data_IF_341017148065
#
_entry.id   IF_341017148065
#
_cell.length_a   1.000
_cell.length_b   1.000
_cell.length_c   1.000
_cell.angle_alpha   90.00
_cell.angle_beta   90.00
_cell.angle_gamma   90.00
#
_symmetry.space_group_name_H-M   'P 1'
#
loop_
_entity.id
_entity.type
_entity.pdbx_description
1 polymer ?
#
# COMPACT_ATOMS: atom_id res chain seq x y z
N UNK A 1 -0.14 9.04 5.36
CA UNK A 1 1.10 8.55 4.16
C UNK A 1 0.08 9.00 3.01
N UNK A 2 0.19 9.67 2.51
CA UNK A 2 -1.31 10.19 1.68
C UNK A 2 -0.99 11.22 0.36
N UNK A 3 0.13 12.23 0.75
CA UNK A 3 0.75 13.35 -0.16
C UNK A 3 0.72 12.72 -1.88
N UNK A 4 1.04 11.41 -1.77
CA UNK A 4 1.40 10.51 -3.12
C UNK A 4 0.23 10.30 -3.47
N UNK A 5 -1.15 10.06 -2.88
CA UNK A 5 -2.56 9.94 -4.08
C UNK A 5 -2.94 11.12 -4.16
N UNK A 6 -2.67 12.14 -2.87
CA UNK A 6 -3.58 13.52 -3.22
C UNK A 6 -2.78 14.73 -3.94
N UNK A 7 -1.65 14.21 -4.12
CA UNK A 7 -0.33 15.37 -4.69
C UNK A 7 -0.34 16.49 -4.37
N UNK A 8 -0.26 17.96 -4.52
CA UNK A 8 0.27 18.76 -4.04
C UNK A 8 1.61 18.90 -3.37
N UNK A 9 2.40 18.83 -3.75
CA UNK A 9 3.49 18.39 -3.58
C UNK A 9 4.92 19.12 -4.42
N UNK A 10 6.12 19.55 -3.37
CA UNK A 10 7.12 19.77 -3.92
C UNK A 10 8.56 18.97 -3.76
N UNK A 11 8.68 18.00 -4.76
CA UNK A 11 9.50 17.40 -5.07
C UNK A 11 11.19 17.41 -5.60
N UNK A 12 12.51 17.38 -4.95
CA UNK A 12 12.99 18.18 -6.40
C UNK A 12 13.34 19.02 -7.24
N UNK A 13 12.98 20.48 -6.81
CA UNK A 13 12.37 21.27 -8.08
C UNK A 13 11.21 21.15 -8.72
N UNK A 14 10.53 20.15 -8.67
CA UNK A 14 9.13 19.64 -9.42
C UNK A 14 8.39 20.17 -8.47
N UNK A 15 7.19 20.42 -9.15
CA UNK A 15 5.76 20.62 -8.64
C UNK A 15 4.67 19.08 -9.23
N UNK A 16 4.28 18.50 -8.29
CA UNK A 16 3.47 17.28 -8.48
C UNK A 16 1.65 17.82 -7.98
N UNK A 17 1.28 18.02 -9.01
CA UNK A 17 -0.27 18.85 -9.24
C UNK A 17 -1.09 17.92 -8.20
N UNK A 18 -2.13 18.67 -7.53
CA UNK A 18 -3.12 18.19 -6.80
C UNK A 18 -4.01 17.56 -7.41
N UNK A 19 -4.13 16.18 -7.17
CA UNK A 19 -5.24 15.03 -7.98
C UNK A 19 -6.50 15.20 -7.11
N UNK A 20 -7.50 15.06 -7.93
CA UNK A 20 -8.82 14.87 -8.26
C UNK A 20 -9.70 13.57 -6.98
N UNK A 21 -8.47 13.56 -5.91
CA UNK A 21 -8.77 12.83 -5.27
C UNK A 21 -9.26 13.33 -3.45
N UNK A 22 -9.82 12.65 -2.59
CA UNK A 22 -10.30 12.92 -1.56
C UNK A 22 -10.36 11.87 -0.73
N UNK A 23 -9.88 11.77 0.61
CA UNK A 23 -9.97 10.34 1.62
C UNK A 23 -10.73 10.26 2.39
N UNK A 24 -11.96 9.68 2.41
CA UNK A 24 -12.84 9.16 3.07
C UNK A 24 -12.92 8.54 4.36
N UNK A 25 -11.61 7.82 4.24
CA UNK A 25 -11.65 7.34 5.88
C UNK A 25 -9.89 6.51 6.04
N UNK A 26 -9.51 7.12 6.87
CA UNK A 26 -7.81 6.78 7.46
C UNK A 26 -7.77 5.93 8.83
N UNK A 27 -7.03 5.21 8.98
CA UNK A 27 -6.69 4.08 10.20
C UNK A 27 -5.44 3.83 9.92
N UNK A 28 -4.82 3.70 11.67
CA UNK A 28 -3.59 3.05 11.69
C UNK A 28 -3.61 2.67 12.88
N UNK A 29 -3.48 1.59 13.63
CA UNK A 29 -2.96 1.13 14.76
C UNK A 29 -1.57 1.82 16.08
N UNK A 30 -1.28 2.34 15.15
CA UNK A 30 0.35 3.11 15.74
C UNK A 30 -0.62 4.79 15.99
N UNK A 31 -0.69 5.01 17.58
CA UNK A 31 -0.94 6.12 17.90
C UNK A 31 0.28 7.44 17.37
N UNK A 32 1.44 6.88 17.37
CA UNK A 32 2.30 8.14 17.04
C UNK A 32 2.24 8.25 15.27
N UNK A 33 1.93 7.76 14.57
CA UNK A 33 1.65 7.31 13.43
C UNK A 33 0.80 8.34 12.66
N UNK A 34 -0.48 7.92 13.82
CA UNK A 34 -1.99 8.57 13.45
C UNK A 34 -1.60 10.51 14.39
N UNK A 35 -1.18 10.35 15.16
CA UNK A 35 -0.37 11.87 15.75
C UNK A 35 0.18 12.56 14.54
N UNK A 36 1.22 12.14 13.72
CA UNK A 36 1.89 12.47 12.86
C UNK A 36 1.06 12.78 11.57
N UNK A 37 0.04 12.15 11.43
CA UNK A 37 -1.03 12.28 9.89
C UNK A 37 -1.70 13.47 10.63
N UNK A 38 -2.88 13.23 11.81
CA UNK A 38 -3.14 14.70 12.25
C UNK A 38 -2.94 15.84 12.41
N UNK A 39 -1.83 15.87 12.40
CA UNK A 39 -0.57 17.07 12.53
C UNK A 39 -0.39 18.07 11.18
N UNK A 40 -0.57 16.83 9.82
CA UNK A 40 -0.07 17.03 8.47
C UNK A 40 -0.88 17.10 7.34
N UNK A 41 -2.48 16.35 7.82
CA UNK A 41 -3.55 16.62 7.08
C UNK A 41 -4.90 17.09 7.52
N UNK A 42 -5.37 17.65 6.75
CA UNK A 42 -6.86 18.02 6.79
C UNK A 42 -7.81 17.17 7.28
N UNK A 43 -7.79 16.06 6.33
CA UNK A 43 -8.41 14.71 7.21
C UNK A 43 -8.12 13.80 8.24
N UNK A 44 -8.38 13.48 9.19
CA UNK A 44 -7.88 13.10 10.66
C UNK A 44 -8.35 11.52 10.75
N UNK A 45 -6.86 11.08 10.48
CA UNK A 45 -7.30 9.08 10.52
C UNK A 45 -7.37 8.80 12.52
N UNK A 46 -8.06 7.26 12.73
CA UNK A 46 -8.51 7.28 13.81
C UNK A 46 -7.22 6.22 14.06
N UNK A 47 -6.96 6.00 15.63
CA UNK A 47 -6.11 5.00 15.83
C UNK A 47 -6.89 3.74 16.29
N UNK A 48 -7.22 2.79 15.25
CA UNK A 48 -7.78 1.66 14.72
C UNK A 48 -6.66 0.63 14.34
N UNK A 49 -6.83 -0.72 15.37
CA UNK A 49 -6.74 -1.65 15.00
C UNK A 49 -8.00 -2.38 13.58
N UNK A 50 -6.97 -2.79 12.16
CA UNK A 50 -7.59 -3.05 11.56
C UNK A 50 -8.81 -4.22 11.52
N UNK A 51 -8.59 -5.04 12.54
CA UNK A 51 -9.21 -6.50 12.94
C UNK A 51 -10.41 -5.68 13.73
N UNK A 52 -10.75 -4.69 14.23
CA UNK A 52 -12.12 -4.10 14.43
C UNK A 52 -12.45 -2.70 13.81
N UNK A 53 -12.26 -3.38 12.31
CA UNK A 53 -13.04 -2.12 11.50
C UNK A 53 -14.17 -2.96 10.96
N UNK A 54 -15.33 -2.57 11.10
CA UNK A 54 -16.55 -3.36 10.80
C UNK A 54 -16.81 -2.65 9.33
N UNK A 55 -16.38 -3.48 8.31
CA UNK A 55 -16.21 -3.37 6.75
C UNK A 55 -17.97 -2.49 6.27
N UNK A 56 -18.79 -3.07 6.90
CA UNK A 56 -20.26 -2.17 6.50
C UNK A 56 -20.13 -0.91 7.13
N UNK A 57 -19.31 -0.28 8.16
CA UNK A 57 -19.41 1.18 8.52
C UNK A 57 -18.41 1.88 8.21
N UNK A 58 -17.69 1.54 6.94
CA UNK A 58 -17.03 2.01 6.52
C UNK A 58 -17.81 3.30 5.19
N UNK A 59 -17.40 4.44 4.89
CA UNK A 59 -17.70 4.73 4.03
C UNK A 59 -17.54 4.45 2.71
N UNK A 60 -18.44 4.65 1.87
CA UNK A 60 -18.46 4.05 0.14
C UNK A 60 -17.38 5.02 -0.26
N UNK A 61 -16.48 4.24 -1.21
CA UNK A 61 -15.03 4.68 -1.61
C UNK A 61 -14.53 3.90 -2.86
N UNK A 62 -14.14 5.01 -3.99
CA UNK A 62 -14.20 4.18 -5.41
C UNK A 62 -12.19 3.39 -5.37
N UNK A 63 -11.36 3.48 -3.73
CA UNK A 63 -10.16 2.88 -4.08
C UNK A 63 -9.78 2.57 -2.48
N UNK A 64 -9.28 1.54 -2.33
CA UNK A 64 -8.86 0.98 -1.05
C UNK A 64 -7.52 0.76 -1.03
N UNK A 65 -7.21 1.74 -0.21
CA UNK A 65 -5.17 1.36 0.01
C UNK A 65 -4.72 0.59 0.79
N UNK A 66 -3.95 -0.09 0.75
CA UNK A 66 -3.07 -0.65 2.36
C UNK A 66 -1.84 -1.24 1.55
N UNK A 67 -1.08 -1.06 2.55
CA UNK A 67 -0.20 -1.99 3.13
C UNK A 67 -0.32 -2.87 4.19
N UNK A 68 -0.11 -4.20 3.98
CA UNK A 68 -0.33 -5.36 5.27
C UNK A 68 1.35 -5.65 5.40
N UNK A 69 1.38 -6.09 6.76
CA UNK A 69 2.57 -6.80 7.42
C UNK A 69 3.17 -8.13 6.78
N UNK A 70 4.24 -7.91 6.09
CA UNK A 70 5.35 -9.16 5.74
C UNK A 70 5.21 -10.29 6.55
N UNK A 71 5.78 -9.61 7.54
CA UNK A 71 6.79 -10.85 8.45
C UNK A 71 5.82 -12.24 8.60
N UNK A 72 4.94 -12.82 8.64
CA UNK A 72 4.28 -13.70 8.80
C UNK A 72 3.65 -14.63 7.67
N UNK A 73 4.05 -14.01 6.71
CA UNK A 73 3.44 -14.81 5.49
C UNK A 73 3.94 -16.53 5.24
N UNK A 74 5.44 -16.44 6.02
CA UNK A 74 5.75 -17.78 5.98
C UNK A 74 5.35 -18.96 6.71
N UNK A 75 4.31 -18.43 7.90
CA UNK A 75 3.42 -19.32 8.48
C UNK A 75 1.99 -19.41 8.02
N UNK A 76 1.22 -18.69 7.57
CA UNK A 76 -0.16 -18.30 7.34
C UNK A 76 -0.21 -19.25 5.94
N UNK A 77 0.89 -19.86 5.74
CA UNK A 77 0.70 -20.51 4.31
C UNK A 77 1.28 -21.59 4.43
N UNK A 78 2.11 -22.26 5.03
CA UNK A 78 2.20 -23.52 6.24
C UNK A 78 0.91 -23.78 6.34
N UNK A 79 0.18 -23.39 7.39
CA UNK A 79 -1.47 -23.45 8.42
C UNK A 79 -2.27 -22.95 7.79
N UNK A 80 -2.63 -22.79 6.99
CA UNK A 80 -4.47 -22.25 6.42
C UNK A 80 -4.88 -22.36 7.81
N UNK A 81 -5.61 -21.36 7.48
CA UNK A 81 -6.96 -21.55 8.58
C UNK A 81 -7.34 -22.59 9.41
N UNK A 82 -7.52 -23.48 8.57
CA UNK A 82 -8.48 -24.78 8.83
C UNK A 82 -7.50 -25.33 10.33
N UNK A 83 -6.34 -24.84 11.02
CA UNK A 83 -5.59 -25.49 11.80
C UNK A 83 -4.89 -24.87 13.36
N UNK A 84 -5.43 -23.85 13.57
CA UNK A 84 -5.93 -23.25 14.21
C UNK A 84 -4.17 -22.43 15.10
N UNK A 85 -3.74 -22.45 14.46
CA UNK A 85 -2.42 -21.48 14.54
C UNK A 85 -2.66 -19.73 14.12
N UNK A 86 -2.12 -19.31 15.48
CA UNK A 86 -2.42 -17.62 15.41
C UNK A 86 -1.46 -17.18 15.04
N UNK A 87 -1.06 -17.07 13.99
CA UNK A 87 -0.35 -15.79 13.78
C UNK A 87 -0.53 -14.65 13.18
N UNK A 88 -1.43 -13.39 14.09
CA UNK A 88 -2.24 -12.30 14.76
C UNK A 88 -1.59 -11.49 13.10
N UNK A 89 -0.39 -11.79 13.24
CA UNK A 89 -0.27 -10.33 11.91
C UNK A 89 0.11 -10.83 10.38
N UNK A 90 -0.38 -11.76 10.12
CA UNK A 90 -0.32 -12.66 8.85
C UNK A 90 -1.92 -12.64 8.42
N UNK A 91 -2.79 -12.70 9.13
CA UNK A 91 -4.15 -12.45 8.76
C UNK A 91 -4.51 -10.87 8.41
N UNK A 92 -4.16 -10.47 8.56
CA UNK A 92 -4.38 -8.80 8.35
C UNK A 92 -4.63 -8.59 7.11
N UNK A 93 -3.67 -9.28 5.59
CA UNK A 93 -4.55 -9.02 4.68
C UNK A 93 -6.06 -9.83 4.44
N UNK A 94 -6.18 -10.69 5.24
CA UNK A 94 -7.80 -10.84 5.37
C UNK A 94 -8.71 -9.96 5.61
N UNK A 95 -8.24 -9.01 6.44
CA UNK A 95 -9.15 -7.84 6.85
C UNK A 95 -9.25 -6.90 5.84
N UNK A 96 -8.29 -6.65 4.41
CA UNK A 96 -8.25 -5.96 3.21
C UNK A 96 -9.57 -6.86 2.09
N UNK A 97 -9.13 -8.16 2.25
CA UNK A 97 -10.18 -8.81 1.26
C UNK A 97 -11.49 -8.72 1.83
N UNK A 98 -11.72 -9.06 3.04
CA UNK A 98 -13.24 -8.27 3.97
C UNK A 98 -13.60 -6.85 3.96
N UNK A 99 -12.91 -6.29 3.42
CA UNK A 99 -13.38 -4.86 3.04
C UNK A 99 -13.75 -4.67 1.54
N UNK A 100 -12.94 -5.60 0.45
CA UNK A 100 -13.34 -5.62 -0.76
C UNK A 100 -13.92 -6.23 -1.14
N UNK A 101 -14.25 -7.27 -0.32
CA UNK A 101 -15.91 -7.96 -0.54
C UNK A 101 -17.07 -7.72 -0.35
N UNK A 102 -17.01 -6.23 0.84
CA UNK A 102 -18.29 -5.78 1.66
C UNK A 102 -18.35 -4.12 0.82
N UNK A 103 -17.63 -3.73 0.45
CA UNK A 103 -17.47 -2.31 0.13
C UNK A 103 -17.13 -2.24 -1.49
N UNK A 104 -16.48 -3.46 -2.33
CA UNK A 104 -16.61 -3.26 -3.80
C UNK A 104 -15.97 -2.07 -4.36
N UNK A 105 -14.99 -1.41 -3.56
CA UNK A 105 -13.98 -0.53 -4.46
C UNK A 105 -14.02 -0.67 -5.93
N UNK A 106 -14.11 0.30 -6.89
CA UNK A 106 -13.63 0.22 -8.33
C UNK A 106 -11.84 -0.66 -8.17
N UNK A 107 -11.23 0.09 -7.47
CA UNK A 107 -10.43 -0.34 -7.83
C UNK A 107 -9.60 -0.64 -5.83
N UNK A 108 -8.33 -1.46 -5.80
CA UNK A 108 -7.43 -1.33 -4.71
C UNK A 108 -5.66 -1.23 -4.79
N UNK A 109 -5.17 -0.63 -4.49
CA UNK A 109 -3.93 -0.51 -4.76
C UNK A 109 -3.03 -1.07 -2.75
N UNK A 110 -2.36 -2.66 -3.03
CA UNK A 110 -2.04 -3.20 -1.97
C UNK A 110 -0.53 -3.13 -2.03
N UNK A 111 0.75 -2.83 -1.51
CA UNK A 111 1.84 -2.62 -1.55
C UNK A 111 2.82 -3.81 -0.64
N UNK A 112 3.52 -4.57 -0.97
CA UNK A 112 4.44 -5.26 0.07
C UNK A 112 5.93 -5.30 -0.68
N UNK A 113 6.69 -5.78 0.46
CA UNK A 113 8.27 -5.71 0.01
C UNK A 113 8.31 -6.78 -0.63
N UNK A 114 9.47 -6.87 -1.89
CA UNK A 114 10.26 -7.81 -2.48
C UNK A 114 10.28 -8.90 -1.99
N UNK A 115 10.31 -9.52 -0.95
CA UNK A 115 10.00 -10.60 -0.01
C UNK A 115 9.39 -11.72 -0.36
N UNK A 116 8.03 -10.65 -0.82
CA UNK A 116 6.54 -11.36 -0.70
C UNK A 116 6.48 -12.47 -2.16
N UNK A 117 6.96 -12.19 -2.60
CA UNK A 117 7.00 -13.08 -4.30
C UNK A 117 8.19 -14.34 -3.93
N UNK A 118 8.64 -14.34 -2.73
CA UNK A 118 9.63 -15.75 -2.57
C UNK A 118 9.13 -16.47 -0.53
N UNK A 119 8.10 -15.72 -0.72
CA UNK A 119 7.87 -16.28 0.65
C UNK A 119 7.28 -17.57 0.74
N UNK A 120 7.24 -17.93 1.92
CA UNK A 120 6.70 -19.41 1.81
C UNK A 120 6.99 -20.50 0.68
N UNK A 121 8.07 -20.33 0.09
CA UNK A 121 8.87 -21.34 -0.93
C UNK A 121 7.96 -21.10 -2.15
N UNK A 122 7.71 -19.97 -2.31
CA UNK A 122 6.66 -18.98 -3.25
C UNK A 122 4.90 -19.36 -3.40
N UNK A 123 4.74 -19.53 -2.67
CA UNK A 123 2.75 -20.11 -2.41
C UNK A 123 2.46 -19.41 -1.66
N UNK A 124 2.91 -18.08 -0.89
CA UNK A 124 1.87 -17.24 -0.11
C UNK A 124 1.19 -16.06 -1.18
N UNK A 125 2.62 -15.58 -2.10
CA UNK A 125 1.82 -14.77 -3.09
C UNK A 125 1.10 -15.20 -3.95
N UNK A 126 0.91 -16.20 -4.79
CA UNK A 126 -0.35 -16.90 -5.77
C UNK A 126 -1.29 -17.52 -4.50
N UNK A 127 -1.18 -17.49 -3.30
CA UNK A 127 -2.51 -17.79 -2.38
C UNK A 127 -3.33 -16.41 -2.27
N UNK A 128 -2.47 -14.97 -1.72
CA UNK A 128 -2.45 -13.33 -1.90
C UNK A 128 -3.41 -13.20 -3.41
N UNK A 129 -3.08 -13.59 -4.23
CA UNK A 129 -3.83 -13.25 -5.72
C UNK A 129 -5.27 -14.10 -6.01
N UNK A 130 -5.53 -15.09 -5.85
CA UNK A 130 -6.35 -15.89 -5.71
C UNK A 130 -7.31 -15.19 -4.88
N UNK A 131 -6.92 -14.76 -3.45
CA UNK A 131 -8.24 -14.27 -2.51
C UNK A 131 -8.69 -13.20 -2.98
N UNK A 132 -7.95 -12.34 -3.61
CA UNK A 132 -8.47 -10.79 -4.35
C UNK A 132 -9.41 -11.20 -5.44
N UNK A 133 -8.74 -12.45 -6.25
CA UNK A 133 -9.37 -12.69 -7.53
C UNK A 133 -10.79 -13.34 -6.97
N UNK A 134 -10.84 -13.79 -5.95
CA UNK A 134 -12.25 -14.31 -5.42
C UNK A 134 -13.35 -13.30 -4.34
N UNK A 135 -12.21 -12.41 -4.36
CA UNK A 135 -12.81 -11.32 -4.10
C UNK A 135 -13.74 -10.26 -4.84
N UNK A 136 -13.59 -10.69 -6.58
CA UNK A 136 -14.78 -10.29 -7.33
C UNK A 136 -13.45 -9.20 -8.25
N UNK A 137 -11.87 -9.47 -8.07
CA UNK A 137 -10.83 -8.29 -8.77
C UNK A 137 -9.81 -9.32 -9.63
N UNK A 138 -9.98 -8.36 -10.77
CA UNK A 138 -8.95 -8.61 -11.23
C UNK A 138 -7.42 -8.22 -11.42
N UNK A 139 -6.13 -9.00 -11.53
CA UNK A 139 -5.09 -8.85 -11.15
C UNK A 139 -3.41 -8.26 -11.90
N UNK A 140 -3.09 -6.66 -11.81
CA UNK A 140 -2.39 -6.90 -12.11
C UNK A 140 -0.91 -6.66 -11.06
N UNK A 141 0.02 -6.99 -11.05
CA UNK A 141 0.97 -6.71 -9.98
C UNK A 141 2.62 -6.45 -11.18
N UNK A 142 3.39 -5.69 -10.16
CA UNK A 142 4.54 -5.37 -10.82
C UNK A 142 6.08 -5.07 -9.85
N UNK A 143 7.04 -5.82 -9.96
CA UNK A 143 7.85 -5.25 -8.82
C UNK A 143 8.57 -3.85 -9.41
N UNK A 144 8.88 -2.75 -8.52
CA UNK A 144 9.18 -1.01 -8.95
C UNK A 144 10.10 -0.91 -7.68
N UNK A 145 10.97 -0.80 -8.41
CA UNK A 145 12.56 -0.09 -7.85
C UNK A 145 12.37 1.43 -7.56
N UNK A 146 12.05 2.17 -6.56
CA UNK A 146 11.82 3.81 -6.35
C UNK A 146 13.05 4.58 -7.34
N UNK A 147 14.36 4.23 -7.16
CA UNK A 147 15.60 4.47 -7.99
C UNK A 147 15.13 4.86 -9.45
N UNK A 148 13.53 4.15 -9.55
CA UNK A 148 13.72 3.99 -11.55
C UNK A 148 12.77 5.08 -11.57
N UNK A 149 11.84 5.86 -10.28
CA UNK A 149 10.82 7.09 -10.06
C UNK A 149 11.23 8.34 -9.66
N UNK A 150 12.59 8.43 -9.60
CA UNK A 150 12.90 10.04 -9.45
C UNK A 150 13.54 10.00 -8.09
N UNK A 151 13.15 8.60 -7.20
CA UNK A 151 13.62 8.02 -5.60
C UNK A 151 15.15 7.88 -5.59
N UNK A 152 16.32 8.97 -4.98
CA UNK A 152 17.48 8.23 -4.85
C UNK A 152 18.03 7.11 -3.84
N UNK A 153 16.43 6.09 -3.51
CA UNK A 153 16.45 4.67 -2.89
C UNK A 153 16.60 3.58 -3.58
N UNK A 154 17.62 2.64 -2.88
CA UNK A 154 16.94 1.66 -3.38
C UNK A 154 16.11 1.01 -2.54
N UNK A 155 14.79 0.95 -3.01
CA UNK A 155 13.50 0.66 -2.52
C UNK A 155 12.91 -0.76 -3.19
N UNK A 156 12.79 -1.66 -3.59
CA UNK A 156 12.47 -2.68 -4.25
C UNK A 156 10.79 -3.49 -3.38
N UNK A 157 9.47 -2.56 -4.10
CA UNK A 157 8.69 -3.24 -4.35
C UNK A 157 7.48 -3.83 -4.51
N UNK A 158 6.87 -4.67 -4.44
CA UNK A 158 5.69 -5.19 -5.23
C UNK A 158 4.71 -4.39 -5.02
N UNK A 159 3.82 -3.85 -6.00
CA UNK A 159 2.44 -3.47 -6.32
C UNK A 159 1.61 -4.47 -6.74
N UNK A 160 0.62 -4.19 -6.16
CA UNK A 160 -0.60 -5.29 -6.40
C UNK A 160 -2.12 -4.50 -6.68
N UNK A 161 -2.23 -4.01 -7.99
CA UNK A 161 -3.25 -3.57 -8.12
C UNK A 161 -4.29 -4.30 -8.54
N UNK A 162 -5.79 -4.36 -8.27
CA UNK A 162 -6.89 -4.91 -8.40
C UNK A 162 -8.13 -4.11 -8.73
N UNK A 163 -9.13 -4.74 -10.17
CA UNK A 163 -9.37 -3.97 -10.99
C UNK A 163 -11.10 -4.87 -10.38
N UNK A 164 -11.88 -3.70 -10.19
CA UNK A 164 -13.59 -4.51 -10.12
C UNK A 164 -14.09 -4.86 -11.90
N UNK A 165 -14.01 -3.78 -12.34
CA UNK A 165 -14.68 -3.79 -13.58
C UNK A 165 -13.01 -4.12 -14.93
N UNK A 166 -13.63 -5.32 -15.57
CA UNK A 166 -12.64 -5.79 -16.61
C UNK A 166 -12.01 -3.95 -17.65
N UNK A 167 -13.02 -3.41 -18.39
CA UNK A 167 -12.47 -2.02 -18.77
C UNK A 167 -11.44 -1.27 -18.18
N UNK A 168 -11.11 -1.03 -16.83
CA UNK A 168 -10.36 -0.53 -16.39
C UNK A 168 -9.24 -1.41 -16.50
N UNK A 169 -9.14 -2.36 -15.94
CA UNK A 169 -8.48 -3.67 -15.86
C UNK A 169 -7.42 -3.55 -17.48
N UNK A 170 -7.94 -3.75 -18.50
CA UNK A 170 -7.47 -3.92 -20.47
C UNK A 170 -6.54 -2.32 -20.08
N UNK A 171 -7.05 -1.81 -19.56
CA UNK A 171 -6.73 0.21 -19.79
C UNK A 171 -5.58 0.24 -18.65
N UNK A 172 -5.31 -0.23 -17.96
CA UNK A 172 -4.36 -0.14 -16.83
C UNK A 172 -3.12 -0.46 -17.69
N UNK A 173 -2.01 0.94 -17.28
CA UNK A 173 -0.98 0.50 -17.24
C UNK A 173 -0.15 0.51 -16.07
N UNK A 174 1.10 0.08 -15.59
CA UNK A 174 2.46 0.77 -14.79
C UNK A 174 3.15 1.96 -15.35
N UNK A 175 3.41 2.39 -14.13
CA UNK A 175 4.23 4.09 -14.60
C UNK A 175 5.56 2.99 -15.63
N UNK A 176 5.77 4.10 -16.24
CA UNK A 176 7.25 3.75 -17.39
C UNK A 176 8.27 4.35 -16.67
N UNK A 177 9.42 3.97 -16.22
CA UNK A 177 11.04 4.30 -15.70
C UNK A 177 11.42 5.88 -16.10
N UNK A 178 11.97 6.64 -15.36
CA UNK A 178 12.24 7.71 -15.94
C UNK A 178 13.39 7.32 -16.31
N UNK A 179 14.48 8.06 -17.53
CA UNK A 179 15.55 7.73 -18.26
C UNK A 179 17.07 8.07 -17.35
N UNK A 180 16.63 8.70 -16.28
CA UNK A 180 18.17 8.77 -15.61
C UNK A 180 17.54 8.36 -14.23
N UNK A 181 18.34 8.06 -13.13
CA UNK A 181 18.11 7.84 -11.75
C UNK A 181 19.06 8.77 -11.15
N UNK A 182 17.49 9.85 -9.72
CA UNK A 182 18.96 10.84 -9.69
C UNK A 182 19.42 10.12 -8.44
N UNK A 183 20.91 11.12 -8.33
CA UNK A 183 21.85 10.65 -7.37
C UNK A 183 21.79 11.26 -5.90
N UNK A 184 22.12 10.76 -4.83
CA UNK A 184 21.53 10.33 -3.22
C UNK A 184 21.96 12.48 -3.31
N UNK A 185 23.20 12.56 -3.19
CA UNK A 185 23.37 14.06 -3.14
C UNK A 185 22.27 15.62 -3.32
N UNK A 186 21.36 15.23 -4.24
CA UNK A 186 20.31 16.13 -4.56
C UNK A 186 19.07 16.02 -3.74
N UNK A 187 19.24 14.91 -2.67
CA UNK A 187 18.22 15.03 -1.61
C UNK A 187 18.92 15.48 -0.48
N UNK A 188 20.32 15.71 -0.21
CA UNK A 188 20.56 15.75 1.21
C UNK A 188 20.40 16.91 1.54
N UNK A 189 19.93 17.31 2.44
CA UNK A 189 19.83 18.92 2.99
C UNK A 189 21.51 18.77 3.65
N UNK A 190 22.40 20.22 3.10
CA UNK A 190 23.46 20.21 3.24
C UNK A 190 23.62 20.71 4.79
N UNK A 191 22.22 21.31 4.79
CA UNK A 191 22.43 22.64 6.34
C UNK A 191 22.31 21.47 7.68
N UNK A 192 21.64 19.97 7.30
CA UNK A 192 21.60 19.45 8.62
C UNK A 192 22.71 18.32 9.10
N UNK A 193 23.95 18.80 8.10
CA UNK A 193 25.32 17.80 8.23
C UNK A 193 26.73 18.92 9.50
N UNK A 194 25.80 20.24 9.77
CA UNK A 194 26.32 20.68 11.06
C UNK A 194 25.52 21.01 12.67
N UNK A 195 24.51 20.25 12.85
CA UNK A 195 23.63 20.41 13.93
C UNK A 195 23.75 19.06 14.47
N UNK A 196 24.88 18.19 14.39
CA UNK A 196 25.13 16.90 15.20
C UNK A 196 25.92 17.50 15.83
N UNK A 197 25.76 18.14 17.17
CA UNK A 197 26.58 18.51 18.21
C UNK A 197 26.78 17.58 19.81
#
# INVERSE_FOLDING_TARGET
MDKGILGDFHYLGNHYAKLPFEIAYAADYDPYAVKIYNANFSHQAEIKDVRDIVAGELPEHDILLGGFPCQSFSIVAQNPPRLGYKDEKGTLFFEMVKVLKEKKPRFFIAENVKGLLSANQKQAFPMIIREFEQAGYHIHFKLLNASEFGVPQKRERVFIVGFRDDEDFFKFQFPETLPEKIPLKYALDEQANHDEK
#
